data_IF_441584983602
#
_entry.id   IF_441584983602
#
_cell.length_a   1.000
_cell.length_b   1.000
_cell.length_c   1.000
_cell.angle_alpha   90.00
_cell.angle_beta   90.00
_cell.angle_gamma   90.00
#
_symmetry.space_group_name_H-M   'P 1'
#
loop_
_entity.id
_entity.type
_entity.pdbx_description
1 polymer ?
#
# COMPACT_ATOMS: atom_id res chain seq x y z
N UNK A 1 14.27 -6.43 -8.20
CA UNK A 1 14.44 -5.35 -7.61
C UNK A 1 14.05 -4.38 -8.64
N UNK A 2 13.76 -3.51 -10.00
CA UNK A 2 13.68 -2.35 -10.56
C UNK A 2 12.04 -2.44 -10.47
N UNK A 3 11.18 -3.77 -10.74
CA UNK A 3 9.56 -3.74 -10.81
C UNK A 3 8.90 -3.28 -9.18
N UNK A 4 9.36 -3.69 -8.65
CA UNK A 4 9.34 -3.45 -6.93
C UNK A 4 9.41 -1.77 -6.48
N UNK A 5 11.34 -1.68 -6.88
CA UNK A 5 11.59 -0.24 -6.39
C UNK A 5 10.68 0.99 -6.62
N UNK A 6 10.47 0.52 -8.09
CA UNK A 6 9.76 1.87 -8.82
C UNK A 6 7.83 1.40 -8.80
N UNK A 7 7.79 0.37 -8.79
CA UNK A 7 6.18 0.00 -9.36
C UNK A 7 5.22 0.70 -8.38
N UNK A 8 5.99 0.91 -6.96
CA UNK A 8 5.06 1.50 -5.70
C UNK A 8 4.95 2.86 -6.09
N UNK A 9 6.01 3.70 -6.76
CA UNK A 9 5.79 4.69 -6.89
C UNK A 9 4.57 5.29 -8.11
N UNK A 10 4.90 4.31 -9.16
CA UNK A 10 3.84 4.68 -10.25
C UNK A 10 2.45 4.48 -10.56
N UNK A 11 2.58 3.07 -9.49
CA UNK A 11 0.90 2.94 -9.11
C UNK A 11 0.24 3.90 -8.38
N UNK A 12 0.68 4.57 -7.33
CA UNK A 12 0.39 4.80 -6.30
C UNK A 12 0.33 6.84 -6.95
N UNK A 13 0.76 7.14 -8.02
CA UNK A 13 0.66 8.06 -8.55
C UNK A 13 -0.67 8.57 -8.95
N UNK A 14 -1.18 7.57 -9.72
CA UNK A 14 -2.82 6.98 -10.17
C UNK A 14 -3.28 7.07 -8.64
N UNK A 15 -3.37 6.81 -7.60
CA UNK A 15 -4.30 6.63 -7.04
C UNK A 15 -4.26 8.30 -5.86
N UNK A 16 -3.14 8.77 -5.82
CA UNK A 16 -2.48 10.24 -5.63
C UNK A 16 -3.58 10.73 -6.43
N UNK A 17 -3.73 10.83 -7.84
CA UNK A 17 -4.56 11.98 -8.60
C UNK A 17 -6.00 11.53 -8.48
N UNK A 18 -6.57 10.48 -8.53
CA UNK A 18 -8.01 9.71 -8.39
C UNK A 18 -8.34 8.73 -7.39
N UNK A 19 -7.65 8.27 -6.41
CA UNK A 19 -7.89 7.36 -5.18
C UNK A 19 -7.87 5.98 -6.01
N UNK A 20 -8.66 4.97 -5.49
CA UNK A 20 -8.34 3.51 -5.47
C UNK A 20 -9.08 3.26 -7.31
N UNK A 21 -10.07 4.22 -7.41
CA UNK A 21 -10.80 3.92 -8.50
C UNK A 21 -9.95 4.65 -9.94
N UNK A 22 -8.84 5.71 -9.77
CA UNK A 22 -8.48 5.63 -10.88
C UNK A 22 -7.24 4.85 -11.33
N UNK A 23 -6.57 4.35 -9.83
CA UNK A 23 -5.43 3.14 -10.02
C UNK A 23 -6.01 1.65 -10.88
N UNK A 24 -7.21 1.61 -9.99
CA UNK A 24 -7.84 0.28 -10.92
C UNK A 24 -8.35 0.33 -12.55
N UNK A 25 -8.58 1.78 -12.88
CA UNK A 25 -9.11 2.19 -14.16
C UNK A 25 -7.95 1.93 -15.03
N UNK A 26 -6.67 2.14 -14.57
CA UNK A 26 -5.23 1.77 -15.24
C UNK A 26 -5.09 0.21 -16.03
N UNK A 27 -5.58 -0.51 -14.99
CA UNK A 27 -6.06 -2.06 -15.79
C UNK A 27 -6.60 -2.21 -16.38
N UNK A 28 -6.95 -3.73 -17.49
CA UNK A 28 -7.56 -3.79 -18.09
C UNK A 28 -8.86 -4.48 -17.51
N UNK A 29 -9.77 -4.77 -18.30
CA UNK A 29 -11.06 -5.49 -17.07
C UNK A 29 -10.64 -6.67 -17.10
N UNK A 30 -9.88 -7.65 -17.66
CA UNK A 30 -9.62 -8.69 -17.06
C UNK A 30 -8.63 -8.92 -15.76
N UNK A 31 -7.77 -7.72 -15.49
CA UNK A 31 -6.62 -7.59 -14.82
C UNK A 31 -7.01 -7.19 -13.69
N UNK A 32 -8.38 -5.81 -13.62
CA UNK A 32 -8.57 -5.56 -12.84
C UNK A 32 -9.82 -6.45 -11.62
N UNK A 33 -10.84 -7.40 -12.81
CA UNK A 33 -11.60 -8.65 -11.70
C UNK A 33 -10.35 -8.84 -11.33
N UNK A 34 -9.05 -9.53 -11.78
CA UNK A 34 -8.51 -10.57 -10.73
C UNK A 34 -7.74 -9.74 -9.50
N UNK A 35 -7.05 -8.28 -9.86
CA UNK A 35 -6.76 -7.32 -8.89
C UNK A 35 -7.79 -7.52 -7.81
N UNK A 36 -8.76 -7.00 -8.33
CA UNK A 36 -10.31 -6.89 -6.77
C UNK A 36 -10.31 -8.26 -6.20
N UNK A 37 -10.15 -9.44 -6.82
CA UNK A 37 -10.26 -10.27 -6.18
C UNK A 37 -9.08 -11.10 -5.25
N UNK A 38 -7.78 -10.08 -5.97
CA UNK A 38 -6.74 -10.70 -4.81
C UNK A 38 -6.58 -9.71 -3.85
N UNK A 39 -7.39 -8.83 -4.11
CA UNK A 39 -7.11 -7.85 -2.97
C UNK A 39 -8.40 -8.29 -1.73
N UNK A 40 -9.54 -8.94 -1.96
CA UNK A 40 -10.71 -9.30 -1.27
C UNK A 40 -9.92 -10.25 -0.37
N UNK A 41 -9.03 -11.40 -0.81
CA UNK A 41 -8.56 -12.79 -0.36
C UNK A 41 -7.33 -11.67 0.15
N UNK A 42 -6.74 -10.45 -0.04
CA UNK A 42 -5.95 -10.06 1.06
C UNK A 42 -6.42 -9.20 2.22
N UNK A 43 -7.46 -8.86 2.13
CA UNK A 43 -8.16 -8.16 3.22
C UNK A 43 -8.66 -9.28 3.91
N UNK A 44 -9.35 -10.45 3.68
CA UNK A 44 -9.87 -11.19 4.53
C UNK A 44 -8.39 -12.25 5.78
N UNK A 45 -7.62 -12.25 4.53
CA UNK A 45 -6.50 -12.71 5.77
C UNK A 45 -5.69 -12.15 6.37
N UNK A 46 -5.39 -10.23 6.21
CA UNK A 46 -5.09 -9.48 7.09
C UNK A 46 -5.51 -9.08 8.05
N UNK A 47 -6.71 -8.92 7.89
CA UNK A 47 -7.75 -7.81 8.61
C UNK A 47 -7.96 -8.21 10.45
N UNK A 48 -7.30 -9.57 11.01
CA UNK A 48 -7.37 -9.77 12.09
C UNK A 48 -5.98 -8.80 12.55
N UNK A 49 -4.91 -9.23 11.95
CA UNK A 49 -3.69 -8.36 12.05
C UNK A 49 -3.57 -6.85 12.13
N UNK A 50 -4.64 -6.02 10.94
CA UNK A 50 -4.53 -4.41 11.23
C UNK A 50 -5.61 -4.53 12.43
N UNK A 51 -6.54 -4.94 12.56
CA UNK A 51 -7.39 -4.40 14.05
C UNK A 51 -6.79 -4.76 15.19
N UNK A 52 -5.48 -6.25 15.29
CA UNK A 52 -4.51 -6.37 16.60
C UNK A 52 -3.96 -5.25 16.84
N UNK A 53 -3.13 -4.75 15.48
CA UNK A 53 -2.46 -3.67 15.42
C UNK A 53 -3.24 -1.81 16.22
N UNK A 54 -4.00 -2.52 15.78
CA UNK A 54 -5.28 -0.78 16.59
C UNK A 54 -5.57 -1.19 17.76
N UNK A 55 -6.03 -2.36 17.82
CA UNK A 55 -6.12 -2.65 19.21
C UNK A 55 -4.73 -2.51 20.31
N UNK A 56 -3.82 -2.72 20.01
CA UNK A 56 -2.62 -2.35 20.68
C UNK A 56 -1.64 -0.97 20.66
N UNK A 57 -2.33 0.00 19.71
CA UNK A 57 -2.34 1.60 19.54
C UNK A 57 -3.15 1.87 20.24
N UNK A 58 -4.55 1.87 20.73
CA UNK A 58 -5.47 2.12 21.45
C UNK A 58 -5.39 1.69 22.74
N UNK A 59 -4.90 0.69 23.15
CA UNK A 59 -4.48 -0.11 24.79
C UNK A 59 -3.13 0.38 25.03
N UNK A 60 -2.16 1.34 24.24
CA UNK A 60 -0.88 1.65 24.99
C UNK A 60 0.24 0.69 24.80
N UNK A 61 -0.64 -0.98 24.38
CA UNK A 61 0.62 -1.81 24.56
C UNK A 61 1.67 -1.46 22.92
N UNK A 62 1.32 -0.88 21.95
CA UNK A 62 2.62 -0.71 21.27
C UNK A 62 3.12 0.01 21.55
N UNK A 63 3.03 1.47 22.16
CA UNK A 63 3.74 2.40 22.83
C UNK A 63 5.01 1.41 23.91
N UNK A 64 4.09 0.77 24.72
CA UNK A 64 5.11 0.64 25.88
C UNK A 64 5.86 -0.35 25.60
N UNK A 65 5.44 -1.16 24.39
CA UNK A 65 6.46 -2.10 23.91
C UNK A 65 7.72 -1.73 23.07
N UNK A 66 7.80 -0.30 22.77
CA UNK A 66 8.47 0.56 22.05
C UNK A 66 9.22 1.49 22.95
N UNK A 67 8.84 1.71 23.83
CA UNK A 67 9.54 2.83 24.85
C UNK A 67 10.18 1.43 25.50
N UNK A 68 10.13 0.25 26.02
CA UNK A 68 10.90 -0.82 26.77
C UNK A 68 12.29 -1.26 25.93
N UNK A 69 11.92 -0.99 24.57
CA UNK A 69 13.20 -1.63 23.34
C UNK A 69 14.30 -0.27 23.39
N UNK A 70 12.89 0.94 23.32
CA UNK A 70 14.31 2.58 23.64
C UNK A 70 15.22 2.47 24.82
N UNK A 71 14.50 2.36 26.03
CA UNK A 71 14.88 2.05 27.29
C UNK A 71 16.31 1.02 27.23
N UNK A 72 16.40 -0.01 26.35
CA UNK A 72 17.43 -1.41 26.09
C UNK A 72 18.29 -0.87 24.73
N UNK A 73 18.69 0.44 24.31
CA UNK A 73 19.43 1.13 23.69
C UNK A 73 18.97 0.93 22.03
N UNK A 74 17.65 0.81 21.98
CA UNK A 74 16.99 0.25 20.96
C UNK A 74 17.36 -1.03 19.86
N UNK A 75 17.75 -2.05 20.70
CA UNK A 75 18.23 -3.29 20.41
C UNK A 75 17.50 -4.05 19.24
N UNK A 76 16.46 -3.86 19.61
CA UNK A 76 15.51 -4.84 18.40
C UNK A 76 15.15 -3.99 16.98
N UNK A 77 15.38 -2.39 17.36
CA UNK A 77 15.16 -1.58 16.13
C UNK A 77 16.26 -1.57 15.56
N UNK A 78 17.70 -1.98 15.95
CA UNK A 78 18.67 -1.74 14.98
C UNK A 78 19.10 -3.20 14.34
N UNK A 79 18.60 -4.74 14.93
CA UNK A 79 19.03 -5.67 14.44
C UNK A 79 17.62 -5.91 13.66
N UNK A 80 16.51 -5.23 13.37
CA UNK A 80 15.67 -5.31 12.47
C UNK A 80 16.34 -4.82 11.31
N UNK A 81 16.36 -3.78 11.86
CA UNK A 81 17.15 -2.56 10.85
C UNK A 81 18.41 -3.10 9.79
N UNK A 82 19.50 -3.59 10.72
CA UNK A 82 20.51 -4.52 9.98
C UNK A 82 19.70 -5.67 9.42
N UNK A 83 19.10 -6.25 9.67
CA UNK A 83 18.42 -7.50 9.07
C UNK A 83 18.07 -7.41 7.34
N UNK A 84 17.03 -6.12 8.06
CA UNK A 84 16.47 -5.73 6.52
C UNK A 84 17.38 -5.22 5.67
N UNK A 85 18.20 -4.79 5.74
CA UNK A 85 19.83 -3.90 4.80
C UNK A 85 20.82 -5.54 4.03
N UNK A 86 20.40 -6.43 5.07
CA UNK A 86 20.22 -7.88 4.31
C UNK A 86 19.77 -9.05 3.68
N UNK A 87 18.69 -8.07 3.37
CA UNK A 87 17.42 -8.70 2.61
C UNK A 87 18.00 -8.78 0.98
N UNK A 88 17.43 -9.60 0.24
CA UNK A 88 17.93 -9.86 -1.40
C UNK A 88 17.38 -8.69 -2.46
N UNK A 89 16.23 -8.21 -1.85
CA UNK A 89 15.86 -6.97 -2.12
C UNK A 89 16.73 -5.69 -2.02
N UNK A 90 17.15 -5.53 -0.40
CA UNK A 90 18.24 -4.39 -0.54
C UNK A 90 19.46 -4.18 -1.41
N UNK A 91 19.44 -5.65 -1.24
CA UNK A 91 21.39 -5.91 -1.86
C UNK A 91 20.94 -5.42 -3.08
N UNK A 92 20.10 -6.29 -4.20
CA UNK A 92 19.95 -6.48 -5.35
C UNK A 92 19.97 -4.93 -6.28
N UNK A 93 20.80 -4.69 -7.11
CA UNK A 93 20.23 -3.62 -8.00
C UNK A 93 19.62 -3.96 -8.99
N UNK A 94 18.80 -2.72 -9.15
CA UNK A 94 18.07 -2.29 -9.95
C UNK A 94 18.68 -2.40 -11.67
N UNK A 95 17.94 -3.34 -12.41
CA UNK A 95 18.86 -3.75 -13.67
C UNK A 95 18.68 -2.45 -14.43
N UNK A 96 19.19 -2.26 -15.89
CA UNK A 96 18.72 -1.04 -16.87
C UNK A 96 17.84 -1.32 -17.60
N UNK A 97 17.10 -2.02 -17.73
CA UNK A 97 15.72 -2.74 -18.04
C UNK A 97 14.65 -1.43 -18.00
N UNK A 98 14.34 -0.72 -19.16
CA UNK A 98 13.29 0.14 -19.28
C UNK A 98 12.02 -0.75 -19.05
N UNK A 99 11.33 -0.37 -18.16
CA UNK A 99 9.99 -0.98 -17.42
C UNK A 99 8.89 0.64 -18.09
N UNK A 100 7.90 0.73 -19.01
CA UNK A 100 7.02 1.61 -18.96
C UNK A 100 5.82 1.92 -17.95
N UNK A 101 4.97 2.92 -18.03
CA UNK A 101 4.32 3.01 -17.14
C UNK A 101 3.44 2.16 -16.99
N UNK A 102 2.54 1.06 -17.87
CA UNK A 102 1.49 0.67 -17.95
C UNK A 102 2.58 -0.70 -17.61
N UNK A 103 3.56 -1.22 -18.08
CA UNK A 103 4.27 -2.23 -17.68
C UNK A 103 4.28 -2.49 -16.31
N UNK A 104 4.69 -1.47 -15.45
CA UNK A 104 4.34 -1.48 -14.01
C UNK A 104 2.96 -1.88 -13.37
N UNK A 105 2.12 -1.41 -13.99
CA UNK A 105 0.59 -2.34 -14.13
C UNK A 105 0.62 -3.40 -14.30
N UNK A 106 0.42 -3.71 -15.93
CA UNK A 106 0.28 -4.80 -16.18
C UNK A 106 1.39 -5.87 -15.38
N UNK A 107 2.43 -5.52 -15.15
CA UNK A 107 3.15 -6.90 -14.67
C UNK A 107 3.23 -6.68 -13.05
N UNK A 108 2.23 -5.72 -12.22
CA UNK A 108 2.67 -5.69 -11.03
C UNK A 108 1.04 -5.93 -10.38
N UNK A 109 0.05 -7.06 -10.54
CA UNK A 109 -1.14 -6.42 -10.77
C UNK A 109 -1.28 -6.82 -8.68
N UNK A 110 -0.47 -7.57 -8.18
CA UNK A 110 -0.35 -7.94 -6.79
C UNK A 110 0.30 -6.95 -6.17
N UNK A 111 1.02 -6.06 -6.47
CA UNK A 111 1.15 -4.47 -6.35
C UNK A 111 -0.14 -3.55 -6.37
N UNK A 112 -0.87 -3.61 -7.22
CA UNK A 112 -1.78 -2.77 -7.20
C UNK A 112 -3.61 -3.67 -6.37
N UNK A 113 -3.43 -4.61 -5.87
CA UNK A 113 -4.15 -5.23 -5.02
C UNK A 113 -3.48 -5.09 -3.38
N UNK A 114 -2.32 -5.17 -3.18
CA UNK A 114 -1.86 -5.00 -1.79
C UNK A 114 -2.54 -3.84 -1.76
N UNK A 115 -2.17 -2.35 -2.66
CA UNK A 115 -2.24 -1.33 -2.30
C UNK A 115 -3.93 -1.04 -1.70
N UNK A 116 -4.57 -1.76 -2.49
CA UNK A 116 -6.04 -1.29 -2.60
C UNK A 116 -6.38 -1.90 -0.73
N UNK A 117 -6.11 -3.36 -0.66
CA UNK A 117 -5.89 -3.78 1.10
C UNK A 117 -5.26 -2.99 1.55
N UNK A 118 -4.39 -3.22 1.47
CA UNK A 118 -3.60 -2.37 3.12
C UNK A 118 -4.34 -0.97 3.07
N UNK A 119 -4.83 0.09 2.31
CA UNK A 119 -5.20 1.03 2.35
C UNK A 119 -6.56 1.29 2.66
N UNK A 120 -7.70 0.07 2.36
CA UNK A 120 -8.72 0.01 2.65
C UNK A 120 -8.79 -0.69 4.41
N UNK A 121 -8.24 -1.21 4.32
CA UNK A 121 -8.19 -1.85 6.01
C UNK A 121 -7.38 -1.02 6.62
N UNK A 122 -6.73 -0.42 6.69
CA UNK A 122 -6.05 0.93 7.37
C UNK A 122 -7.10 1.84 7.48
N UNK A 123 -8.01 2.31 6.51
CA UNK A 123 -9.01 3.17 7.00
C UNK A 123 -10.19 2.71 7.55
N UNK A 124 -10.92 1.31 6.96
CA UNK A 124 -11.69 0.79 8.05
C UNK A 124 -11.45 0.23 9.46
N UNK A 125 -10.02 -0.36 9.60
CA UNK A 125 -9.75 -0.47 11.07
C UNK A 125 -9.91 0.66 11.91
N UNK A 126 -9.20 1.92 11.46
CA UNK A 126 -9.24 3.29 12.14
C UNK A 126 -11.03 3.95 12.21
N UNK A 127 -11.71 3.52 11.48
CA UNK A 127 -12.86 3.79 11.38
C UNK A 127 -13.83 3.32 12.58
N UNK A 128 -13.67 2.00 12.71
CA UNK A 128 -14.48 1.00 12.96
C UNK A 128 -13.99 1.24 14.91
N UNK A 129 -12.64 1.82 14.78
CA UNK A 129 -11.98 1.97 16.43
C UNK A 129 -12.76 3.79 16.39
N UNK A 130 -13.43 4.07 16.10
CA UNK A 130 -13.96 5.59 16.21
C UNK A 130 -13.11 6.46 15.77
N UNK A 131 -12.43 6.66 14.68
CA UNK A 131 -11.47 7.67 14.16
C UNK A 131 -12.08 8.28 13.20
N UNK A 132 -12.05 9.62 13.16
CA UNK A 132 -13.18 10.32 11.83
C UNK A 132 -12.65 9.60 10.52
N UNK A 133 -13.68 9.88 9.35
CA UNK A 133 -13.16 9.38 8.05
C UNK A 133 -12.09 9.98 7.64
N UNK A 134 -11.95 11.38 7.51
CA UNK A 134 -10.59 12.42 6.74
C UNK A 134 -9.63 12.32 7.80
N UNK A 135 -9.44 11.97 8.92
CA UNK A 135 -8.35 11.59 9.56
C UNK A 135 -7.91 10.39 9.16
N UNK A 136 -8.75 8.87 8.97
CA UNK A 136 -8.40 8.11 8.68
C UNK A 136 -7.97 8.08 7.13
N UNK A 137 -8.75 8.76 6.18
CA UNK A 137 -7.86 9.47 4.78
C UNK A 137 -6.99 9.88 5.04
N UNK A 138 -6.04 10.81 5.47
CA UNK A 138 -5.17 11.55 5.43
C UNK A 138 -4.13 10.89 6.02
N UNK A 139 -4.61 10.07 7.34
CA UNK A 139 -3.56 9.07 7.85
C UNK A 139 -3.17 7.62 6.86
N UNK A 140 -4.24 7.35 5.45
CA UNK A 140 -3.69 6.32 4.90
C UNK A 140 -3.30 6.32 3.58
N UNK A 141 -4.38 6.80 2.74
CA UNK A 141 -4.17 6.97 1.34
C UNK A 141 -3.50 8.05 0.74
N UNK A 142 -3.77 9.16 1.69
CA UNK A 142 -3.04 10.55 1.04
C UNK A 142 -1.74 10.08 1.26
N UNK A 143 -1.21 9.84 2.36
CA UNK A 143 0.44 9.79 2.38
C UNK A 143 1.25 8.79 1.70
N UNK A 144 0.09 7.30 1.69
CA UNK A 144 0.79 6.24 0.73
C UNK A 144 1.81 6.23 -0.55
N UNK A 145 1.40 7.53 -1.44
CA UNK A 145 2.09 8.57 -2.30
C UNK A 145 3.85 8.82 -2.08
N UNK A 146 3.46 9.36 -1.05
CA UNK A 146 4.98 9.91 -0.42
C UNK A 146 6.14 9.06 0.02
N UNK A 147 5.02 8.31 0.98
CA UNK A 147 6.37 6.56 1.40
C UNK A 147 6.40 6.10 -0.17
N UNK A 148 5.46 5.72 -0.95
CA UNK A 148 6.05 5.24 -1.88
C UNK A 148 7.15 6.15 -3.16
N UNK A 149 7.38 7.13 -3.16
CA UNK A 149 8.55 8.10 -3.29
C UNK A 149 9.91 7.99 -2.66
N UNK A 150 9.76 7.20 -1.40
CA UNK A 150 10.74 6.93 -0.97
C UNK A 150 11.76 5.61 -0.87
N UNK A 151 10.92 5.13 -1.40
CA UNK A 151 11.42 3.55 -1.79
C UNK A 151 11.48 3.17 -3.42
N UNK A 152 11.12 4.33 -4.00
CA UNK A 152 11.95 4.43 -5.61
C UNK A 152 12.83 5.28 -5.20
N UNK A 153 13.09 6.67 -4.43
CA UNK A 153 14.46 6.47 -3.95
C UNK A 153 15.52 6.25 -3.91
N UNK A 154 15.66 5.36 -2.79
CA UNK A 154 16.50 4.36 -2.26
C UNK A 154 15.98 3.29 -1.32
N UNK A 155 15.26 2.48 -1.80
CA UNK A 155 14.76 1.33 -1.64
C UNK A 155 14.03 1.32 -0.04
N UNK A 156 13.83 0.18 0.56
CA UNK A 156 13.00 0.12 2.39
C UNK A 156 14.28 1.02 3.43
N UNK A 157 15.66 1.35 2.85
CA UNK A 157 16.47 1.72 3.79
C UNK A 157 16.19 3.26 3.26
N UNK A 158 16.19 3.99 1.81
CA UNK A 158 15.37 5.22 2.21
C UNK A 158 14.15 5.34 3.15
N UNK A 159 13.38 4.72 3.04
CA UNK A 159 11.66 4.88 3.56
C UNK A 159 12.28 4.71 5.30
N UNK A 160 12.54 3.87 5.66
CA UNK A 160 13.09 3.75 7.36
C UNK A 160 13.86 4.64 7.94
N UNK A 161 14.69 5.14 6.87
CA UNK A 161 15.89 6.31 7.58
C UNK A 161 15.13 7.47 7.14
N UNK A 162 13.35 8.09 6.60
CA UNK A 162 13.15 9.19 5.96
C UNK A 162 12.00 8.96 7.76
N UNK A 163 11.53 8.12 7.95
CA UNK A 163 10.32 7.98 9.10
C UNK A 163 11.14 8.44 10.51
N UNK A 164 9.96 8.60 11.27
CA UNK A 164 10.77 8.76 12.75
C UNK A 164 11.22 6.57 13.09
N UNK A 165 12.19 6.96 14.23
CA UNK A 165 11.88 5.45 14.75
C UNK A 165 10.60 4.78 15.36
N UNK A 166 9.47 5.13 15.48
CA UNK A 166 8.47 4.79 16.14
C UNK A 166 7.86 3.99 14.71
N UNK A 167 7.95 4.96 13.93
CA UNK A 167 7.49 4.40 12.16
C UNK A 167 8.04 3.04 12.13
N UNK A 168 9.30 3.61 12.08
CA UNK A 168 10.43 2.30 11.51
C UNK A 168 9.98 1.22 12.51
N UNK A 169 9.98 1.28 13.98
CA UNK A 169 9.68 0.07 14.71
C UNK A 169 7.97 -0.26 14.57
N UNK A 170 7.00 0.31 13.95
CA UNK A 170 5.87 0.19 13.97
C UNK A 170 5.75 -0.66 12.61
N UNK A 171 6.51 -0.74 11.59
CA UNK A 171 6.49 -0.89 10.45
C UNK A 171 7.96 -2.42 10.70
N UNK A 172 8.15 -2.55 11.44
CA UNK A 172 9.24 -3.71 11.56
C UNK A 172 8.13 -4.68 12.51
N UNK A 173 7.31 -4.36 13.27
CA UNK A 173 6.32 -5.15 14.18
C UNK A 173 5.45 -5.71 13.24
N UNK A 174 4.65 -4.90 12.26
CA UNK A 174 3.47 -5.44 11.02
C UNK A 174 4.75 -6.51 9.91
N UNK A 175 5.58 -5.89 9.66
CA UNK A 175 6.61 -6.71 8.35
C UNK A 175 6.61 -7.91 8.99
N UNK A 176 6.61 -8.55 10.30
CA UNK A 176 7.40 -9.88 11.03
C UNK A 176 6.22 -10.59 11.17
N UNK A 177 4.92 -9.86 11.20
CA UNK A 177 3.82 -10.71 11.65
C UNK A 177 3.54 -10.75 10.52
N UNK A 178 2.87 -10.09 9.11
CA UNK A 178 2.53 -10.43 8.05
C UNK A 178 3.55 -11.05 7.03
N UNK A 179 4.54 -11.06 6.93
CA UNK A 179 5.56 -11.75 6.24
C UNK A 179 4.75 -13.42 6.37
N UNK A 180 5.06 -13.82 7.67
CA UNK A 180 4.74 -15.47 7.76
C UNK A 180 2.99 -15.45 7.37
N UNK A 181 2.25 -14.92 7.79
CA UNK A 181 0.60 -14.32 7.65
C UNK A 181 0.26 -15.01 6.03
N UNK A 182 1.11 -14.30 5.44
CA UNK A 182 0.87 -13.98 3.69
C UNK A 182 1.73 -15.57 3.14
N UNK A 183 2.38 -16.00 3.57
CA UNK A 183 2.91 -17.01 3.03
C UNK A 183 2.21 -18.15 2.73
N UNK A 184 0.99 -18.77 3.12
CA UNK A 184 0.23 -19.74 2.35
C UNK A 184 -0.42 -19.09 0.54
N UNK A 185 -0.80 -17.43 0.80
CA UNK A 185 -1.39 -17.01 -0.16
C UNK A 185 0.14 -17.11 -0.94
N UNK A 186 1.67 -16.29 -0.82
CA UNK A 186 1.82 -16.39 -1.88
C UNK A 186 2.08 -17.44 -2.49
N UNK A 187 2.40 -18.70 -1.64
CA UNK A 187 2.48 -20.28 -2.61
C UNK A 187 1.35 -20.32 -3.68
N UNK A 188 0.51 -19.17 -3.83
CA UNK A 188 -0.73 -19.69 -5.30
C UNK A 188 -0.62 -19.07 -6.29
N UNK A 189 0.44 -17.55 -6.03
CA UNK A 189 0.66 -16.81 -6.73
C UNK A 189 1.87 -17.36 -7.88
N UNK A 190 1.37 -16.90 -9.11
CA UNK A 190 2.01 -17.49 -10.20
C UNK A 190 2.90 -15.70 -10.87
N UNK A 191 3.36 -16.03 -11.79
CA UNK A 191 4.65 -15.04 -12.66
C UNK A 191 4.10 -13.67 -13.31
N UNK A 192 2.53 -14.54 -13.81
CA UNK A 192 1.43 -13.63 -14.28
C UNK A 192 0.77 -12.31 -13.54
N UNK A 193 0.79 -12.87 -12.15
CA UNK A 193 0.25 -11.78 -10.70
C UNK A 193 1.50 -10.63 -10.67
N UNK A 194 2.81 -11.16 -10.72
CA UNK A 194 3.68 -10.67 -10.24
C UNK A 194 5.32 -10.80 -10.93
N UNK A 195 5.72 -9.75 -11.85
CA UNK A 195 6.43 -10.08 -12.84
C UNK A 195 6.59 -10.36 -14.14
N UNK A 196 5.30 -10.76 -15.03
CA UNK A 196 5.21 -10.72 -15.88
C UNK A 196 3.80 -9.83 -16.60
N UNK A 197 3.81 -9.65 -17.56
CA UNK A 197 2.30 -8.88 -18.27
C UNK A 197 0.89 -10.18 -17.73
N UNK A 198 0.23 -9.50 -17.18
CA UNK A 198 -1.09 -10.35 -16.86
C UNK A 198 -1.77 -10.43 -18.05
N UNK A 199 -1.84 -9.86 -19.09
CA UNK A 199 -2.66 -9.69 -20.12
C UNK A 199 -2.18 -10.84 -21.32
N UNK A 200 -0.67 -10.88 -21.39
CA UNK A 200 -0.20 -11.72 -21.97
C UNK A 200 -1.07 -12.87 -22.34
N UNK A 201 -1.00 -13.43 -23.99
CA UNK A 201 -1.71 -14.19 -24.34
C UNK A 201 -3.57 -14.82 -23.56
N UNK A 202 -4.34 -13.53 -22.95
CA UNK A 202 -5.64 -13.54 -22.65
C UNK A 202 -6.20 -12.55 -23.20
N UNK A 203 -7.67 -13.41 -23.78
CA UNK A 203 -8.42 -12.15 -24.05
C UNK A 203 -9.12 -10.89 -23.50
N UNK A 204 -9.78 -10.02 -23.81
CA UNK A 204 -10.15 -8.93 -23.08
C UNK A 204 -11.60 -9.12 -22.56
N UNK A 205 -11.84 -9.83 -23.05
CA UNK A 205 -13.58 -10.07 -22.80
C UNK A 205 -13.82 -10.53 -21.47
N UNK A 206 -14.79 -9.82 -20.36
CA UNK A 206 -14.99 -9.95 -19.28
C UNK A 206 -16.68 -9.90 -19.35
N UNK A 207 -17.54 -10.55 -18.13
CA UNK A 207 -18.76 -10.81 -17.86
C UNK A 207 -19.48 -9.15 -17.68
N UNK A 208 -19.98 -8.82 -18.31
CA UNK A 208 -20.55 -7.46 -17.86
C UNK A 208 -20.79 -7.10 -16.33
N UNK A 209 -21.79 -8.30 -15.73
CA UNK A 209 -22.09 -7.95 -14.59
C UNK A 209 -21.41 -8.02 -13.59
N UNK A 210 -20.18 -9.34 -13.58
CA UNK A 210 -19.13 -8.88 -12.76
C UNK A 210 -18.36 -7.96 -12.78
N UNK A 211 -18.11 -7.27 -14.23
CA UNK A 211 -17.67 -5.98 -14.34
C UNK A 211 -18.09 -4.74 -13.99
N UNK A 212 -19.43 -4.46 -13.89
CA UNK A 212 -20.13 -3.70 -12.98
C UNK A 212 -20.40 -3.95 -11.39
N UNK A 213 -20.11 -5.00 -10.68
CA UNK A 213 -20.26 -5.23 -9.57
C UNK A 213 -18.78 -4.57 -9.26
N UNK A 214 -17.72 -5.18 -9.37
CA UNK A 214 -16.14 -4.53 -9.40
C UNK A 214 -16.55 -2.96 -9.18
N UNK A 215 -16.57 -2.31 -10.48
CA UNK A 215 -16.51 -0.97 -10.63
C UNK A 215 -17.44 -0.60 -9.70
N UNK A 216 -18.65 -0.77 -9.23
CA UNK A 216 -19.53 -0.30 -8.19
C UNK A 216 -19.00 -0.14 -6.65
N UNK A 217 -18.00 -1.81 -6.36
CA UNK A 217 -17.53 -1.92 -5.02
C UNK A 217 -16.51 -0.70 -4.81
N UNK A 218 -15.51 -0.83 -5.93
CA UNK A 218 -14.24 0.01 -5.99
C UNK A 218 -14.67 1.56 -5.64
N UNK A 219 -15.64 1.99 -6.55
CA UNK A 219 -16.17 3.81 -6.40
C UNK A 219 -16.94 3.35 -4.99
N UNK A 220 -17.54 2.66 -4.69
CA UNK A 220 -18.41 2.50 -3.65
C UNK A 220 -17.83 2.75 -1.90
N UNK A 221 -16.50 2.54 -1.91
CA UNK A 221 -15.95 2.65 -0.47
C UNK A 221 -16.08 4.11 -0.26
N UNK A 222 -16.02 4.13 1.12
CA UNK A 222 -16.48 5.07 1.85
C UNK A 222 -14.66 6.28 2.02
N UNK A 223 -13.62 5.41 1.35
CA UNK A 223 -12.40 6.20 1.34
C UNK A 223 -12.27 7.03 -0.11
N UNK A 224 -12.68 6.12 -0.72
CA UNK A 224 -13.41 7.12 -2.47
C UNK A 224 -14.13 8.25 -2.30
N UNK A 225 -15.36 8.10 -1.99
CA UNK A 225 -15.75 9.80 -1.37
C UNK A 225 -15.50 10.80 -0.99
N UNK A 226 -14.62 10.56 0.34
CA UNK A 226 -13.99 11.17 1.16
C UNK A 226 -12.83 11.54 0.40
N UNK A 227 -11.97 10.98 -0.28
CA UNK A 227 -10.90 11.27 -0.95
C UNK A 227 -11.52 12.33 -1.92
N UNK A 228 -12.48 11.84 -2.55
CA UNK A 228 -12.77 13.25 -3.73
C UNK A 228 -13.35 13.75 -3.17
N UNK A 229 -13.85 14.30 -2.11
CA UNK A 229 -14.15 15.40 -1.66
C UNK A 229 -12.81 16.36 -0.71
N UNK A 230 -11.59 15.42 -0.12
CA UNK A 230 -10.82 16.24 0.33
C UNK A 230 -9.54 16.48 -0.65
N UNK A 231 -9.19 15.83 -2.05
CA UNK A 231 -8.72 16.18 -3.26
C UNK A 231 -9.21 17.63 -3.50
N UNK A 232 -10.55 17.70 -3.88
CA UNK A 232 -11.23 18.69 -4.60
C UNK A 232 -10.89 19.68 -3.63
N UNK A 233 -11.05 20.14 -2.52
CA UNK A 233 -11.23 20.71 -1.50
C UNK A 233 -9.37 21.62 -1.38
N UNK A 234 -8.64 20.11 -1.69
CA UNK A 234 -6.83 21.10 -1.76
C UNK A 234 -6.59 21.84 -2.93
N UNK A 235 -7.35 21.10 -4.36
CA UNK A 235 -6.87 21.81 -5.38
C UNK A 235 -7.66 23.26 -5.10
N UNK A 236 -8.91 23.16 -4.98
CA UNK A 236 -9.73 24.61 -4.70
C UNK A 236 -8.43 25.61 -3.62
N UNK A 237 -8.06 25.06 -2.98
CA UNK A 237 -6.98 26.53 -1.96
C UNK A 237 -6.19 27.05 -2.28
N UNK A 238 -6.89 28.12 -2.26
CA UNK A 238 -6.36 29.56 -2.84
C UNK A 238 -4.96 29.80 -2.30
N UNK A 239 -3.80 30.19 -3.06
CA UNK A 239 -2.62 30.89 -2.84
C UNK A 239 -2.28 31.63 -1.91
N UNK A 240 -2.14 31.59 -0.66
CA UNK A 240 -2.29 32.73 0.10
C UNK A 240 -1.49 33.63 -0.19
N UNK A 241 -0.97 34.18 -0.97
CA UNK A 241 -0.26 35.41 -1.77
C UNK A 241 -0.15 36.64 -0.48
N UNK A 242 0.56 36.84 0.24
CA UNK A 242 0.71 38.11 1.65
C UNK A 242 1.09 39.52 0.60
N UNK A 243 0.60 39.94 0.25
CA UNK A 243 1.25 40.94 -0.50
C UNK A 243 1.80 42.09 0.28
N UNK A 244 3.31 41.80 0.00
CA UNK A 244 4.30 43.13 0.62
C UNK A 244 4.20 44.42 0.23
#
# INVERSE_FOLDING_TARGET
AKLIQYGWEVITEALKQGGITAMFDRLSNPAKIKAFELSEELKDIMRPLFQKHQDDIISGEFSKTMMEDWANDDKNLLAWRAATGETAFEKTAPSDVKISEQEYFDNGLLMVAMVRAGVELAFETMVEAGIIEDSAYYESLHETPLIANTIARKKLFEMNRVISDTAEYGCYLFDHACKPLLADFMKKVDTDIIGKNYNEGKSTGVDNKTLIAVNQALRSHPIEAVGDFLRQAMTDMKSISTVA
#
